data_IF_489299926180
#
_entry.id   IF_489299926180
#
_cell.length_a   1.000
_cell.length_b   1.000
_cell.length_c   1.000
_cell.angle_alpha   90.00
_cell.angle_beta   90.00
_cell.angle_gamma   90.00
#
_symmetry.space_group_name_H-M   'P 1'
#
loop_
_entity.id
_entity.type
_entity.pdbx_description
1 polymer ?
#
# COMPACT_ATOMS: atom_id res chain seq x y z
N UNK A 1 2.75 -30.72 8.17
CA UNK A 1 3.35 -31.61 6.69
C UNK A 1 3.27 -30.41 6.07
N UNK A 2 1.76 -29.79 5.58
CA UNK A 2 1.34 -29.66 4.28
C UNK A 2 1.96 -28.00 4.32
N UNK A 3 1.92 -27.18 5.26
CA UNK A 3 2.22 -26.05 5.64
C UNK A 3 3.85 -25.38 5.34
N UNK A 4 4.51 -26.50 5.94
CA UNK A 4 6.01 -26.55 5.77
C UNK A 4 6.27 -26.49 4.56
N UNK A 5 5.90 -27.52 3.28
CA UNK A 5 6.43 -27.21 2.22
C UNK A 5 5.82 -26.29 1.23
N UNK A 6 4.08 -25.45 2.34
CA UNK A 6 4.02 -24.04 1.39
C UNK A 6 5.05 -23.14 2.09
N UNK A 7 5.61 -22.44 3.19
CA UNK A 7 6.63 -22.57 3.53
C UNK A 7 7.87 -22.17 3.02
N UNK A 8 8.43 -23.16 2.56
CA UNK A 8 9.53 -23.77 1.78
C UNK A 8 9.34 -23.20 0.33
N UNK A 9 8.36 -22.86 -0.10
CA UNK A 9 8.19 -22.49 -1.23
C UNK A 9 7.82 -20.52 -1.68
N UNK A 10 8.07 -20.51 0.01
CA UNK A 10 7.78 -18.84 -0.36
C UNK A 10 8.97 -18.21 -0.35
N UNK A 11 9.01 -16.55 -1.26
CA UNK A 11 10.05 -16.26 -1.95
C UNK A 11 10.66 -15.66 -0.18
N UNK A 12 12.49 -16.15 -0.12
CA UNK A 12 12.89 -15.23 0.65
C UNK A 12 12.83 -14.24 0.67
N UNK A 13 12.34 -13.20 -0.05
CA UNK A 13 12.44 -11.90 0.26
C UNK A 13 11.33 -11.18 0.35
N UNK A 14 10.42 -11.88 0.31
CA UNK A 14 8.70 -11.85 0.99
C UNK A 14 8.91 -12.13 2.37
N UNK A 15 9.77 -13.19 3.00
CA UNK A 15 9.82 -13.65 4.29
C UNK A 15 10.52 -12.29 5.34
N UNK A 16 11.63 -11.98 4.25
CA UNK A 16 12.39 -10.57 4.53
C UNK A 16 11.39 -9.47 4.34
N UNK A 17 11.11 -9.01 4.04
CA UNK A 17 9.65 -7.49 3.87
C UNK A 17 9.14 -7.90 4.95
N UNK A 18 8.34 -9.18 5.40
CA UNK A 18 7.58 -9.25 6.66
C UNK A 18 8.55 -9.07 8.18
N UNK A 19 9.85 -9.30 8.27
CA UNK A 19 10.39 -9.31 8.85
C UNK A 19 10.59 -7.32 9.09
N UNK A 20 11.07 -7.19 7.75
CA UNK A 20 11.39 -5.63 7.63
C UNK A 20 10.11 -4.57 8.20
N UNK A 21 9.04 -4.99 7.71
CA UNK A 21 7.59 -4.17 8.12
C UNK A 21 7.51 -4.30 9.85
N UNK A 22 8.49 -5.52 10.47
CA UNK A 22 7.87 -5.18 11.83
C UNK A 22 9.36 -4.05 12.64
N UNK A 23 9.84 -3.22 11.79
CA UNK A 23 10.82 -2.70 12.69
C UNK A 23 10.28 -1.22 12.51
N UNK A 24 10.92 -0.40 13.37
CA UNK A 24 10.47 1.04 12.73
C UNK A 24 11.14 1.32 11.64
N UNK A 25 10.98 2.78 11.43
CA UNK A 25 11.79 3.42 10.23
C UNK A 25 12.96 3.76 10.28
N UNK A 26 13.51 4.28 11.24
CA UNK A 26 15.07 4.09 11.64
C UNK A 26 15.56 2.63 11.45
N UNK A 27 15.41 2.11 11.89
CA UNK A 27 16.26 0.57 12.41
C UNK A 27 16.07 0.01 10.55
N UNK A 28 14.66 0.35 10.00
CA UNK A 28 14.34 -0.48 8.57
C UNK A 28 15.39 0.10 7.93
N UNK A 29 15.30 1.48 7.53
CA UNK A 29 16.12 2.25 6.84
C UNK A 29 17.60 1.78 7.14
N UNK A 30 18.13 1.25 7.73
CA UNK A 30 19.09 1.14 8.62
C UNK A 30 19.95 0.07 7.69
N UNK A 31 18.47 -1.13 8.07
CA UNK A 31 18.98 -2.34 7.60
C UNK A 31 19.03 -2.62 6.28
N UNK A 32 17.84 -1.61 5.28
CA UNK A 32 17.50 -1.64 3.79
C UNK A 32 18.56 -1.15 2.96
N UNK A 33 19.73 0.10 3.71
CA UNK A 33 20.53 0.41 3.68
C UNK A 33 21.90 -0.45 3.76
N UNK A 34 21.89 -1.25 4.26
CA UNK A 34 23.25 -2.07 4.88
C UNK A 34 23.08 -3.38 3.27
N UNK A 35 21.62 -4.03 3.17
CA UNK A 35 21.47 -4.89 2.32
C UNK A 35 21.99 -4.21 0.71
N UNK A 36 21.44 -3.38 0.72
CA UNK A 36 21.69 -2.51 -0.54
C UNK A 36 23.35 -2.78 -1.15
N UNK A 37 24.03 -2.04 0.10
CA UNK A 37 25.29 -2.51 -0.17
C UNK A 37 26.04 -3.94 -0.64
N UNK A 38 25.86 -5.08 -0.16
CA UNK A 38 25.76 -6.46 -0.71
C UNK A 38 24.87 -6.84 -1.18
N UNK A 39 23.50 -6.38 -1.51
CA UNK A 39 22.68 -7.01 -2.61
C UNK A 39 21.44 -6.17 -3.03
N UNK A 40 21.67 -5.22 -3.98
CA UNK A 40 20.97 -4.75 -4.46
C UNK A 40 19.79 -4.59 -5.13
N UNK A 41 19.70 -5.92 -5.96
CA UNK A 41 18.36 -6.45 -6.74
C UNK A 41 17.59 -7.10 -5.17
N UNK A 42 18.00 -7.79 -4.12
CA UNK A 42 17.55 -8.10 -3.12
C UNK A 42 16.60 -7.15 -2.79
N UNK A 43 17.15 -5.50 -2.10
CA UNK A 43 16.73 -4.80 -1.72
C UNK A 43 15.70 -4.13 -2.03
N UNK A 44 15.79 -4.05 -3.41
CA UNK A 44 15.20 -3.18 -4.22
C UNK A 44 13.05 -4.23 -4.33
N UNK A 45 13.58 -5.63 -4.44
CA UNK A 45 12.56 -6.24 -4.64
C UNK A 45 11.86 -6.72 -3.03
N UNK A 46 12.61 -6.24 -2.10
CA UNK A 46 12.04 -6.46 -0.47
C UNK A 46 11.44 -5.10 -0.39
N UNK A 47 12.23 -3.86 -0.69
CA UNK A 47 11.16 -2.26 -0.62
C UNK A 47 10.18 -2.69 -1.65
N UNK A 48 10.03 -2.92 -2.46
CA UNK A 48 8.61 -3.45 -3.58
C UNK A 48 7.67 -3.98 -2.59
N UNK A 49 8.08 -5.09 -2.03
CA UNK A 49 7.20 -6.14 -1.00
C UNK A 49 6.69 -5.06 0.47
N UNK A 50 7.14 -4.53 1.20
CA UNK A 50 7.53 -3.47 2.25
C UNK A 50 6.41 -2.05 1.75
N UNK A 51 5.52 -2.22 0.84
CA UNK A 51 4.81 -1.23 0.28
C UNK A 51 3.72 -1.13 1.12
N UNK A 52 3.20 -0.28 2.00
CA UNK A 52 2.05 -0.12 3.32
C UNK A 52 0.82 0.91 2.29
N UNK A 53 -0.12 0.95 3.43
CA UNK A 53 -1.21 1.69 3.17
C UNK A 53 -0.97 3.45 2.76
N UNK A 54 -0.04 3.82 3.68
CA UNK A 54 0.26 5.24 3.71
C UNK A 54 1.42 5.79 2.35
N UNK A 55 1.62 4.27 1.92
CA UNK A 55 2.44 4.52 0.22
C UNK A 55 1.55 4.94 -0.53
N UNK A 56 0.15 4.37 -0.60
CA UNK A 56 -0.62 5.37 -1.71
C UNK A 56 -0.89 6.25 -1.81
N UNK A 57 -0.16 7.40 -1.03
CA UNK A 57 -0.06 8.62 -1.30
C UNK A 57 1.08 9.04 -2.77
N UNK A 58 1.58 8.04 -2.74
CA UNK A 58 2.68 8.60 -3.88
C UNK A 58 1.94 8.01 -5.25
N UNK A 59 0.89 7.81 -5.08
CA UNK A 59 0.12 6.86 -6.67
C UNK A 59 -0.23 8.51 -7.31
N UNK A 60 -0.21 8.23 -8.48
CA UNK A 60 -0.56 9.50 -9.44
C UNK A 60 -2.18 9.20 -9.34
N UNK A 61 -2.68 10.86 -9.67
CA UNK A 61 -3.92 11.11 -9.90
C UNK A 61 -4.80 9.50 -10.73
N UNK A 62 -3.95 9.00 -12.00
CA UNK A 62 -4.86 8.31 -12.80
C UNK A 62 -4.87 6.76 -12.06
N UNK A 63 -3.68 6.51 -11.01
CA UNK A 63 -2.97 5.26 -10.57
C UNK A 63 -4.69 5.30 -9.29
N UNK A 64 -4.86 6.41 -8.56
CA UNK A 64 -5.84 7.01 -7.47
C UNK A 64 -7.38 6.58 -7.89
N UNK A 65 -7.52 6.73 -9.00
CA UNK A 65 -8.87 6.99 -10.03
C UNK A 65 -9.08 5.30 -10.76
N UNK A 66 -7.58 4.56 -11.12
CA UNK A 66 -8.37 3.60 -11.43
C UNK A 66 -8.25 2.40 -10.06
N UNK A 67 -7.19 2.76 -8.78
CA UNK A 67 -7.69 2.00 -7.66
C UNK A 67 -9.11 2.80 -6.79
N UNK A 68 -9.70 3.55 -6.92
CA UNK A 68 -11.01 3.84 -6.89
C UNK A 68 -12.13 2.94 -7.45
N UNK A 69 -11.83 2.52 -8.53
CA UNK A 69 -13.18 1.90 -9.37
C UNK A 69 -12.84 0.71 -9.06
N UNK A 70 -12.23 -0.03 -8.63
CA UNK A 70 -12.14 -1.42 -7.77
C UNK A 70 -12.18 -1.68 -6.64
N UNK A 71 -12.69 -0.81 -5.35
CA UNK A 71 -12.66 -0.74 -4.41
C UNK A 71 -14.13 -0.78 -3.79
N UNK A 72 -14.32 -1.39 -3.17
CA UNK A 72 -15.93 -1.01 -2.04
C UNK A 72 -15.77 -0.24 -1.14
N UNK A 73 -16.78 0.79 -1.75
CA UNK A 73 -17.10 1.86 -0.68
C UNK A 73 -17.21 2.40 0.58
N UNK A 74 -17.66 0.92 1.28
CA UNK A 74 -17.54 0.38 2.70
C UNK A 74 -16.06 0.43 3.01
N UNK A 75 -15.45 -0.42 2.01
CA UNK A 75 -14.04 -0.97 2.64
C UNK A 75 -13.48 0.44 2.50
N UNK A 76 -13.57 1.13 1.74
CA UNK A 76 -12.65 2.92 1.41
C UNK A 76 -12.63 3.28 2.29
N UNK A 77 -14.46 3.19 2.55
CA UNK A 77 -14.18 4.09 3.90
C UNK A 77 -13.90 3.96 5.32
N UNK A 78 -13.92 2.82 5.52
CA UNK A 78 -13.21 2.19 6.89
C UNK A 78 -11.86 2.62 6.83
N UNK A 79 -10.89 1.96 5.74
CA UNK A 79 -9.91 2.34 5.22
C UNK A 79 -9.24 4.00 5.55
N UNK A 80 -10.46 5.01 5.28
CA UNK A 80 -9.89 6.42 5.55
C UNK A 80 -10.30 6.86 6.34
N UNK A 81 -10.94 6.26 7.38
CA UNK A 81 -11.12 6.55 8.67
C UNK A 81 -10.18 6.64 9.58
N UNK A 82 -8.71 5.51 9.35
CA UNK A 82 -7.59 5.25 9.68
C UNK A 82 -6.57 5.79 9.07
N UNK A 83 -6.99 6.58 7.88
CA UNK A 83 -5.83 7.23 7.02
C UNK A 83 -5.03 8.90 7.28
N UNK A 84 -3.47 9.11 6.76
CA UNK A 84 -3.40 10.56 7.61
C UNK A 84 -4.73 11.70 6.64
N UNK A 85 -4.29 12.89 7.09
CA UNK A 85 -4.92 13.50 6.46
C UNK A 85 -4.82 13.87 4.93
N UNK A 86 -3.07 13.95 4.40
CA UNK A 86 -2.53 13.63 3.46
C UNK A 86 -3.26 12.75 2.19
N UNK A 87 -3.62 11.56 3.02
CA UNK A 87 -3.93 10.67 2.14
C UNK A 87 -5.62 10.76 1.82
N UNK A 88 -6.31 11.01 2.85
CA UNK A 88 -7.62 11.65 2.72
C UNK A 88 -8.33 12.11 1.91
N UNK A 89 -7.05 13.70 1.64
CA UNK A 89 -7.60 14.73 0.77
C UNK A 89 -7.13 14.23 -0.31
N UNK A 90 -6.26 13.16 -0.61
CA UNK A 90 -5.49 13.01 -1.86
C UNK A 90 -6.79 12.03 -2.72
N UNK A 91 -7.13 11.12 -1.94
CA UNK A 91 -8.52 10.64 -2.10
C UNK A 91 -9.49 10.83 -2.34
N UNK A 92 -10.21 12.01 -1.84
CA UNK A 92 -10.97 13.02 -1.67
C UNK A 92 -10.80 14.00 -3.25
N UNK A 93 -9.85 14.24 -3.19
CA UNK A 93 -9.23 15.04 -4.75
C UNK A 93 -9.35 14.57 -6.17
N UNK A 94 -9.53 13.11 -5.71
CA UNK A 94 -9.26 12.20 -7.01
C UNK A 94 -11.01 11.85 -7.58
N UNK A 95 -11.93 12.31 -6.30
CA UNK A 95 -13.70 11.82 -6.77
C UNK A 95 -14.06 13.41 -6.81
N UNK A 96 -15.51 12.88 -7.62
CA UNK A 96 -16.29 14.08 -7.55
C UNK A 96 -16.78 14.56 -6.25
N UNK A 97 -16.90 15.83 -6.68
CA UNK A 97 -17.89 16.80 -5.67
C UNK A 97 -18.45 15.58 -4.48
N UNK A 98 -19.70 15.09 -5.43
CA UNK A 98 -20.91 14.34 -4.84
C UNK A 98 -20.06 13.20 -4.26
N UNK A 99 -19.60 12.58 -4.91
CA UNK A 99 -18.92 11.62 -4.67
C UNK A 99 -18.12 11.97 -2.99
N UNK A 100 -17.43 12.41 -3.15
CA UNK A 100 -16.48 13.02 -1.70
C UNK A 100 -17.41 13.36 -1.08
N UNK A 101 -18.36 14.46 -1.08
CA UNK A 101 -19.38 14.36 0.01
C UNK A 101 -19.96 12.88 0.77
N UNK A 102 -20.79 12.14 -0.26
CA UNK A 102 -21.34 11.09 0.36
C UNK A 102 -19.96 10.43 0.86
N UNK A 103 -19.06 10.22 0.62
CA UNK A 103 -18.48 9.04 1.31
C UNK A 103 -18.14 10.20 2.22
N UNK A 104 -17.83 11.46 2.59
CA UNK A 104 -17.75 12.11 4.32
C UNK A 104 -18.41 11.73 4.99
N UNK A 105 -19.78 11.69 4.42
CA UNK A 105 -21.37 12.05 5.15
C UNK A 105 -21.38 10.19 5.65
N UNK A 106 -20.44 9.06 4.79
CA UNK A 106 -21.02 7.88 5.19
C UNK A 106 -19.79 7.44 5.87
N UNK A 107 -18.50 7.82 6.16
CA UNK A 107 -17.24 7.77 7.00
C UNK A 107 -17.88 8.58 8.84
N UNK A 108 -18.23 9.73 8.68
CA UNK A 108 -19.37 10.17 9.90
C UNK A 108 -20.34 9.11 10.23
N UNK A 109 -20.89 8.13 9.31
CA UNK A 109 -22.12 7.96 9.86
C UNK A 109 -21.83 6.23 10.65
N UNK A 110 -20.42 5.88 9.93
CA UNK A 110 -20.48 5.09 10.74
C UNK A 110 -19.82 5.09 12.08
N UNK A 111 -19.74 6.30 12.77
CA UNK A 111 -19.27 6.16 14.30
C UNK A 111 -17.83 5.90 14.50
N UNK A 112 -17.51 5.22 15.88
CA UNK A 112 -16.10 4.78 16.08
C UNK A 112 -16.35 3.30 15.89
N UNK A 113 -15.17 3.01 14.73
CA UNK A 113 -14.51 1.78 14.34
C UNK A 113 -13.73 1.07 15.21
N UNK A 114 -13.88 -0.45 14.84
CA UNK A 114 -12.49 -1.25 15.57
C UNK A 114 -11.22 -1.18 14.66
N UNK A 115 -10.01 -0.96 15.56
CA UNK A 115 -8.92 -0.83 14.75
C UNK A 115 -8.85 -2.31 13.81
N UNK A 116 -9.23 -3.58 14.09
CA UNK A 116 -9.12 -4.18 13.61
C UNK A 116 -9.83 -4.03 12.14
N UNK A 117 -11.17 -4.13 11.94
CA UNK A 117 -12.14 -3.83 10.98
C UNK A 117 -10.91 -2.65 10.31
N UNK A 118 -10.83 -1.10 10.23
CA UNK A 118 -9.32 -0.39 9.97
C UNK A 118 -8.75 -1.31 8.63
N UNK A 119 -7.75 -2.05 9.94
CA UNK A 119 -6.58 -2.54 9.47
C UNK A 119 -6.72 -3.47 8.21
N UNK A 120 -7.52 -3.99 9.03
CA UNK A 120 -8.56 -5.28 7.74
C UNK A 120 -8.42 -4.76 6.13
N UNK A 121 -9.39 -3.18 6.60
CA UNK A 121 -9.82 -2.72 5.08
C UNK A 121 -8.51 -1.97 4.35
N UNK A 122 -7.16 -1.49 5.26
CA UNK A 122 -6.48 -0.95 4.74
C UNK A 122 -5.64 -2.06 3.89
N UNK A 123 -5.66 -3.38 4.41
CA UNK A 123 -4.67 -4.15 3.69
C UNK A 123 -5.31 -4.72 2.61
N UNK A 124 -6.71 -4.99 2.62
CA UNK A 124 -7.53 -5.00 1.26
C UNK A 124 -6.96 -4.06 0.47
N UNK A 125 -6.89 -2.82 0.55
CA UNK A 125 -6.84 -2.19 -0.57
C UNK A 125 -4.83 -2.11 -0.69
N UNK A 126 -4.36 -2.34 0.00
CA UNK A 126 -2.83 -2.41 -0.68
C UNK A 126 -2.84 -3.67 -1.45
N UNK A 127 -4.07 -4.77 -1.11
CA UNK A 127 -3.73 -6.06 -2.05
C UNK A 127 -4.35 -5.21 -3.72
N UNK A 128 -4.96 -4.79 -2.85
CA UNK A 128 -5.95 -4.61 -4.15
C UNK A 128 -4.88 -3.18 -5.10
N UNK A 129 -3.96 -2.70 -4.75
CA UNK A 129 -3.03 -1.73 -5.61
C UNK A 129 -2.08 -2.49 -5.40
N UNK A 130 -1.82 -3.60 -5.42
CA UNK A 130 -0.31 -4.50 -5.66
C UNK A 130 -1.00 -5.39 -6.97
N UNK A 131 -2.17 -5.52 -6.79
CA UNK A 131 -2.73 -6.50 -7.83
C UNK A 131 -2.70 -5.74 -9.20
N UNK A 132 -3.05 -4.57 -9.00
CA UNK A 132 -3.21 -3.35 -10.34
C UNK A 132 -2.03 -3.26 -10.69
N UNK A 133 -0.96 -3.33 -10.16
CA UNK A 133 0.98 -2.85 -10.17
C UNK A 133 1.16 -3.92 -10.85
N UNK A 134 1.09 -5.13 -10.57
CA UNK A 134 0.84 -6.49 -11.21
C UNK A 134 0.72 -6.76 -12.71
N UNK A 135 -0.42 -6.36 -12.94
CA UNK A 135 -1.35 -6.05 -14.02
C UNK A 135 -0.41 -4.66 -15.39
N UNK A 136 0.11 -3.91 -14.75
CA UNK A 136 0.78 -2.88 -15.20
C UNK A 136 -0.74 -1.52 -15.28
N UNK A 137 -1.92 -1.94 -14.67
CA UNK A 137 -2.82 -0.45 -14.53
C UNK A 137 -1.98 0.13 -13.28
N UNK A 138 -1.15 0.10 -12.49
CA UNK A 138 -0.95 1.02 -11.76
C UNK A 138 0.64 0.94 -11.49
N UNK A 139 0.91 2.00 -11.23
CA UNK A 139 2.50 2.07 -10.39
C UNK A 139 2.74 2.83 -9.40
N UNK A 140 3.59 1.54 -8.51
CA UNK A 140 3.90 1.88 -7.05
C UNK A 140 5.02 2.64 -7.01
N UNK A 141 5.32 3.06 -5.50
CA UNK A 141 6.58 3.89 -5.53
C UNK A 141 7.70 2.97 -5.39
N UNK A 142 8.82 3.05 -6.59
CA UNK A 142 9.98 2.31 -7.02
C UNK A 142 9.95 1.77 -8.04
N UNK A 143 8.95 1.56 -8.87
CA UNK A 143 8.76 1.25 -9.89
C UNK A 143 9.25 2.16 -10.95
N UNK A 144 8.78 3.75 -10.82
CA UNK A 144 8.86 4.55 -11.41
C UNK A 144 9.73 5.08 -11.18
N UNK A 145 10.74 5.31 -10.61
CA UNK A 145 12.03 5.70 -10.31
C UNK A 145 13.13 5.16 -10.88
N UNK A 146 12.94 3.81 -12.01
CA UNK A 146 13.85 3.35 -13.01
C UNK A 146 13.74 3.86 -14.06
N UNK A 147 12.48 4.54 -14.47
CA UNK A 147 12.61 5.48 -15.83
C UNK A 147 13.19 6.44 -15.92
N UNK A 148 13.05 7.40 -14.74
CA UNK A 148 13.51 8.12 -14.43
C UNK A 148 15.28 8.41 -14.97
N UNK A 149 15.89 7.56 -14.49
CA UNK A 149 17.20 7.12 -14.84
C UNK A 149 17.61 6.91 -15.38
N UNK A 150 17.02 6.87 -16.62
CA UNK A 150 17.11 6.31 -18.40
C UNK A 150 17.82 7.59 -19.24
N UNK A 151 17.41 8.86 -18.34
CA UNK A 151 17.33 10.18 -19.08
C UNK A 151 18.95 10.38 -18.65
#
# INVERSE_FOLDING_TARGET
MSNLARTSKRDSHEMMADIFNAFDRPTEARLLGALETHNRDAAERIRALMFVFEDLARLDPGGVQTLLRTLDKNQLGLALKGASDALRELFFANMSERASKIMREDMESMGPVRLKDVDAAQTAMVQAAKALAATGDIMLAGQGADEELIY
#
